data_IF_694844834318
#
_entry.id   IF_694844834318
#
_cell.length_a   1.000
_cell.length_b   1.000
_cell.length_c   1.000
_cell.angle_alpha   90.00
_cell.angle_beta   90.00
_cell.angle_gamma   90.00
#
_symmetry.space_group_name_H-M   'P 1'
#
loop_
_entity.id
_entity.type
_entity.pdbx_description
1 polymer ?
#
# COMPACT_ATOMS: atom_id res chain seq x y z
N UNK A 1 22.18 8.87 -29.70
CA UNK A 1 21.89 8.39 -28.57
C UNK A 1 21.15 10.04 -28.71
N UNK A 2 19.66 9.94 -28.85
CA UNK A 2 19.02 11.13 -28.16
C UNK A 2 18.05 10.55 -26.87
N UNK A 3 18.86 11.42 -25.62
CA UNK A 3 17.33 10.65 -24.72
C UNK A 3 15.89 11.03 -24.81
N UNK A 4 14.98 10.46 -24.39
CA UNK A 4 13.49 10.65 -24.25
C UNK A 4 13.10 11.34 -23.41
N UNK A 5 12.37 12.58 -23.18
CA UNK A 5 11.77 13.61 -22.55
C UNK A 5 11.40 12.61 -21.61
N UNK A 6 11.55 13.14 -20.02
CA UNK A 6 10.31 12.81 -19.46
C UNK A 6 9.23 13.46 -18.95
N UNK A 7 8.27 12.34 -19.49
CA UNK A 7 6.56 12.65 -18.97
C UNK A 7 6.39 12.90 -17.58
N UNK A 8 5.76 14.55 -17.61
CA UNK A 8 5.55 14.42 -16.06
C UNK A 8 3.93 14.36 -16.18
N UNK A 9 3.61 13.91 -14.95
CA UNK A 9 2.33 13.13 -14.10
C UNK A 9 1.64 14.19 -14.23
N UNK A 10 0.41 14.59 -15.19
CA UNK A 10 -0.74 15.54 -15.15
C UNK A 10 -2.17 15.45 -14.09
N UNK A 11 -2.06 15.41 -13.02
CA UNK A 11 -3.42 14.92 -12.36
C UNK A 11 -4.01 15.67 -12.44
N UNK A 12 -5.16 15.60 -13.56
CA UNK A 12 -6.79 16.46 -13.69
C UNK A 12 -7.67 15.53 -13.68
N UNK A 13 -8.58 15.60 -12.32
CA UNK A 13 -9.97 15.46 -12.12
C UNK A 13 -10.51 14.52 -12.43
N UNK A 14 -10.90 13.16 -11.46
CA UNK A 14 -11.83 12.92 -11.35
C UNK A 14 -13.22 13.51 -10.14
N UNK A 15 -13.76 13.33 -11.17
CA UNK A 15 -15.00 14.68 -10.23
C UNK A 15 -15.78 13.81 -9.06
N UNK A 16 -16.21 14.31 -7.79
CA UNK A 16 -16.41 13.71 -7.23
C UNK A 16 -18.10 13.36 -7.14
N UNK A 17 -18.64 12.62 -6.68
CA UNK A 17 -20.20 12.06 -7.12
C UNK A 17 -21.27 13.14 -5.66
N UNK A 18 -22.25 13.55 -6.64
CA UNK A 18 -23.09 14.47 -5.78
C UNK A 18 -23.55 14.00 -3.99
N UNK A 19 -23.57 14.30 -3.28
CA UNK A 19 -23.98 13.82 -1.83
C UNK A 19 -25.21 15.21 -1.32
N UNK A 20 -26.42 14.80 -1.93
CA UNK A 20 -27.64 15.16 -1.44
C UNK A 20 -27.74 16.20 0.20
N UNK A 21 -27.38 17.38 0.61
CA UNK A 21 -27.79 18.08 1.89
C UNK A 21 -28.97 18.25 1.98
N UNK A 22 -29.47 17.83 3.54
CA UNK A 22 -30.65 18.32 4.34
C UNK A 22 -30.01 17.85 6.12
N UNK A 23 -29.57 18.59 7.10
CA UNK A 23 -30.28 19.17 8.08
C UNK A 23 -29.30 19.98 8.68
N UNK A 24 -30.45 21.38 8.82
CA UNK A 24 -30.31 22.58 9.86
C UNK A 24 -30.00 22.28 11.18
N UNK A 25 -28.90 22.50 11.97
CA UNK A 25 -28.42 22.79 13.50
C UNK A 25 -28.60 23.99 14.31
N UNK A 26 -29.08 24.19 14.45
CA UNK A 26 -29.40 25.76 15.81
C UNK A 26 -28.59 26.45 16.31
N UNK A 27 -28.54 27.33 16.47
CA UNK A 27 -27.85 27.81 17.31
C UNK A 27 -27.32 28.37 18.29
N UNK A 28 -26.62 27.98 19.18
CA UNK A 28 -26.96 28.83 20.80
C UNK A 28 -25.25 28.68 21.32
N UNK A 29 -25.27 30.42 22.00
CA UNK A 29 -24.15 30.60 22.06
C UNK A 29 -24.49 30.19 23.42
N UNK A 30 -22.74 30.14 24.55
CA UNK A 30 -22.34 30.88 25.80
C UNK A 30 -21.25 30.84 25.63
N UNK A 31 -20.11 31.83 26.74
CA UNK A 31 -19.29 32.55 27.01
C UNK A 31 -17.54 31.78 27.45
N UNK A 32 -16.88 31.98 27.08
CA UNK A 32 -15.63 32.27 28.13
C UNK A 32 -14.93 31.05 28.96
N UNK A 33 -13.82 30.81 28.40
CA UNK A 33 -13.10 30.90 29.89
C UNK A 33 -11.00 30.79 29.96
N UNK A 34 -10.34 31.20 30.16
CA UNK A 34 -9.10 31.09 29.47
C UNK A 34 -8.07 30.09 30.21
N UNK A 35 -6.74 29.97 30.01
CA UNK A 35 -6.41 28.37 29.65
C UNK A 35 -5.47 27.87 31.30
N UNK A 36 -5.63 26.30 31.00
CA UNK A 36 -4.54 25.89 32.08
C UNK A 36 -4.19 24.59 31.42
N UNK A 37 -3.01 24.69 31.60
CA UNK A 37 -2.24 23.12 30.86
C UNK A 37 -2.48 21.72 31.14
N UNK A 38 -2.61 20.71 30.16
CA UNK A 38 -2.41 19.35 30.62
C UNK A 38 -1.34 18.72 30.00
N UNK A 39 -0.55 18.09 30.62
CA UNK A 39 0.32 16.86 30.29
C UNK A 39 -1.21 15.65 29.33
N UNK A 40 -0.38 15.47 28.28
CA UNK A 40 -1.26 14.28 27.85
C UNK A 40 0.50 13.31 27.64
N UNK A 41 0.49 12.05 28.54
CA UNK A 41 0.63 10.93 28.15
C UNK A 41 -0.20 9.83 29.00
N UNK A 42 -0.97 9.40 28.28
CA UNK A 42 -1.27 7.50 28.66
C UNK A 42 -2.19 7.27 27.53
N UNK A 43 -2.31 6.42 26.47
CA UNK A 43 -3.10 5.54 25.54
C UNK A 43 -3.73 4.20 26.69
N UNK A 44 -4.68 4.25 26.99
CA UNK A 44 -5.20 2.78 26.63
C UNK A 44 -6.60 2.17 26.04
N UNK A 45 -6.62 1.57 25.18
CA UNK A 45 -7.70 1.31 24.83
C UNK A 45 -9.19 1.51 25.36
N UNK A 46 -9.53 2.72 24.33
CA UNK A 46 -11.19 3.05 24.55
C UNK A 46 -11.71 2.60 22.83
N UNK A 47 -12.13 1.31 22.98
CA UNK A 47 -13.16 0.50 21.94
C UNK A 47 -14.12 1.97 22.35
N UNK A 48 -14.27 2.62 21.87
CA UNK A 48 -15.79 3.20 21.96
C UNK A 48 -16.37 2.55 21.08
N UNK A 49 -17.65 1.82 22.33
CA UNK A 49 -19.06 1.10 21.78
C UNK A 49 -19.59 2.43 20.89
N UNK A 50 -19.55 2.82 20.18
CA UNK A 50 -19.86 3.51 19.30
C UNK A 50 -21.24 2.26 18.40
N UNK A 51 -22.35 2.70 18.54
CA UNK A 51 -23.07 2.07 17.45
C UNK A 51 -22.00 1.69 16.35
N UNK A 52 -22.88 0.70 15.60
CA UNK A 52 -21.53 -0.19 14.30
C UNK A 52 -22.29 1.21 13.20
N UNK A 53 -21.39 1.22 12.75
CA UNK A 53 -22.15 2.47 11.72
C UNK A 53 -22.77 2.16 10.12
N UNK A 54 -23.31 2.62 9.71
CA UNK A 54 -23.81 1.81 8.78
C UNK A 54 -22.89 1.11 7.90
N UNK A 55 -21.37 1.31 7.60
CA UNK A 55 -20.71 0.53 7.10
C UNK A 55 -20.14 -0.66 8.25
N UNK A 56 -20.19 -0.44 9.37
CA UNK A 56 -19.43 -1.67 9.68
C UNK A 56 -20.52 -2.92 9.96
N UNK A 57 -21.72 -2.08 9.67
CA UNK A 57 -23.21 -3.64 9.57
C UNK A 57 -22.84 -3.76 7.72
N UNK A 58 -22.58 -3.45 7.24
CA UNK A 58 -22.78 -3.96 5.56
C UNK A 58 -21.10 -4.46 5.56
N UNK A 59 -20.09 -4.09 6.02
CA UNK A 59 -19.05 -4.80 6.12
C UNK A 59 -19.29 -6.21 7.08
N UNK A 60 -19.95 -6.65 7.87
CA UNK A 60 -19.92 -7.67 8.27
C UNK A 60 -21.16 -8.40 7.71
N UNK A 61 -22.38 -7.92 6.98
CA UNK A 61 -22.90 -8.60 5.83
C UNK A 61 -22.29 -9.56 4.85
N UNK A 62 -21.11 -8.29 4.30
CA UNK A 62 -20.37 -8.83 3.21
C UNK A 62 -19.70 -9.98 3.68
N UNK A 63 -19.11 -9.80 4.50
CA UNK A 63 -17.46 -10.70 5.15
C UNK A 63 -18.72 -12.32 5.29
N UNK A 64 -19.75 -12.29 6.25
CA UNK A 64 -20.57 -13.67 6.05
C UNK A 64 -20.70 -13.92 4.52
N UNK A 65 -21.71 -13.37 3.68
CA UNK A 65 -21.78 -13.55 2.10
C UNK A 65 -20.37 -13.93 1.42
N UNK A 66 -19.27 -13.61 1.99
CA UNK A 66 -18.27 -13.97 1.28
C UNK A 66 -17.69 -15.53 1.98
N UNK A 67 -17.43 -15.64 3.20
CA UNK A 67 -17.02 -16.71 3.76
C UNK A 67 -18.17 -17.76 3.32
N UNK A 68 -19.55 -17.46 3.16
CA UNK A 68 -20.66 -18.48 2.65
C UNK A 68 -20.14 -18.88 1.38
N UNK A 69 -19.52 -18.28 0.17
CA UNK A 69 -19.27 -18.52 -0.93
C UNK A 69 -17.82 -19.23 -1.25
N UNK A 70 -17.03 -19.11 -0.33
CA UNK A 70 -15.84 -19.70 0.08
C UNK A 70 -16.12 -21.12 0.29
N UNK A 71 -17.05 -21.21 1.40
CA UNK A 71 -17.50 -22.55 1.90
C UNK A 71 -17.96 -23.44 0.68
N UNK A 72 -18.65 -22.53 -0.10
CA UNK A 72 -19.44 -23.35 -1.36
C UNK A 72 -18.71 -23.95 -2.59
N UNK A 73 -17.83 -22.98 -2.50
CA UNK A 73 -16.43 -23.36 -3.63
C UNK A 73 -15.32 -24.04 -3.10
N UNK A 74 -15.26 -25.13 -1.41
CA UNK A 74 -14.36 -25.47 -1.04
C UNK A 74 -14.30 -26.81 -1.79
N UNK A 75 -15.09 -27.21 -2.27
CA UNK A 75 -14.41 -28.56 -3.02
C UNK A 75 -14.24 -28.57 -4.75
N UNK A 76 -13.99 -27.27 -4.96
CA UNK A 76 -13.81 -26.70 -6.40
C UNK A 76 -12.69 -26.03 -6.55
N UNK A 77 -11.22 -26.63 -6.81
CA UNK A 77 -9.91 -26.75 -6.75
C UNK A 77 -10.12 -25.16 -7.60
N UNK A 78 -10.29 -25.12 -8.44
CA UNK A 78 -10.38 -24.10 -10.13
C UNK A 78 -11.38 -22.75 -9.45
N UNK A 79 -12.54 -23.23 -8.96
CA UNK A 79 -13.26 -21.82 -8.69
C UNK A 79 -12.77 -21.40 -6.74
N UNK A 80 -12.20 -22.15 -5.94
CA UNK A 80 -11.32 -22.03 -4.58
C UNK A 80 -10.57 -20.78 -5.31
N UNK A 81 -9.28 -21.08 -6.07
CA UNK A 81 -8.45 -20.98 -6.79
C UNK A 81 -8.81 -19.13 -7.33
N UNK A 82 -9.68 -19.01 -7.78
CA UNK A 82 -10.03 -18.17 -8.43
C UNK A 82 -10.92 -17.00 -7.61
N UNK A 83 -11.81 -17.42 -6.71
CA UNK A 83 -12.14 -16.50 -5.91
C UNK A 83 -10.60 -16.07 -4.85
N UNK A 84 -9.89 -16.74 -4.38
CA UNK A 84 -8.98 -16.14 -4.02
C UNK A 84 -7.93 -15.10 -4.43
N UNK A 85 -8.13 -15.25 -5.68
CA UNK A 85 -7.54 -14.15 -6.53
C UNK A 85 -8.08 -12.74 -6.76
N UNK A 86 -9.52 -13.25 -6.78
CA UNK A 86 -10.15 -11.76 -6.68
C UNK A 86 -10.31 -11.38 -5.26
N UNK A 87 -10.30 -12.25 -4.16
CA UNK A 87 -10.29 -11.04 -2.67
C UNK A 87 -8.72 -10.71 -2.39
N UNK A 88 -7.52 -10.98 -2.99
CA UNK A 88 -6.22 -10.70 -3.02
C UNK A 88 -6.44 -8.91 -4.25
N UNK A 89 -6.33 -9.26 -5.14
CA UNK A 89 -6.61 -8.48 -6.01
C UNK A 89 -7.82 -7.08 -5.57
N UNK A 90 -8.74 -7.40 -4.59
CA UNK A 90 -9.57 -6.46 -4.24
C UNK A 90 -8.82 -5.24 -2.85
N UNK A 91 -7.96 -6.56 -2.49
CA UNK A 91 -7.45 -6.68 -1.14
C UNK A 91 -8.06 -6.14 -0.36
N UNK A 92 -8.94 -7.33 0.29
CA UNK A 92 -10.00 -8.17 1.37
C UNK A 92 -9.73 -9.36 1.33
N UNK A 93 -8.41 -9.67 1.28
CA UNK A 93 -8.13 -11.45 1.99
C UNK A 93 -7.21 -11.19 3.30
N UNK A 94 -7.54 -10.49 3.88
CA UNK A 94 -6.66 -10.50 5.15
C UNK A 94 -7.96 -10.84 6.14
N UNK A 95 -9.43 -11.11 5.83
CA UNK A 95 -10.47 -10.79 6.32
C UNK A 95 -10.50 -12.72 5.96
N UNK A 96 -9.61 -13.57 5.61
CA UNK A 96 -9.92 -15.03 5.22
C UNK A 96 -8.49 -15.69 4.95
N UNK A 97 -8.06 -15.22 6.00
CA UNK A 97 -6.28 -16.00 6.06
C UNK A 97 -6.62 -17.52 5.99
N UNK A 98 -7.35 -18.32 6.85
CA UNK A 98 -7.40 -19.39 7.32
C UNK A 98 -8.00 -20.27 5.95
N UNK A 99 -8.86 -19.47 5.23
CA UNK A 99 -9.68 -20.45 4.29
C UNK A 99 -8.78 -20.38 3.20
N UNK A 100 -8.08 -18.95 2.69
CA UNK A 100 -6.80 -19.02 1.91
C UNK A 100 -6.15 -20.15 1.93
N UNK A 101 -5.23 -20.12 3.37
CA UNK A 101 -4.38 -21.22 3.73
C UNK A 101 -5.21 -22.81 3.43
N UNK A 102 -5.76 -23.31 4.04
CA UNK A 102 -6.64 -24.41 3.46
C UNK A 102 -6.57 -24.81 2.32
N UNK A 103 -6.73 -23.64 1.39
CA UNK A 103 -6.76 -24.15 0.28
C UNK A 103 -5.44 -24.07 -0.61
N UNK A 104 -3.98 -23.62 -0.36
CA UNK A 104 -3.24 -24.43 -0.81
C UNK A 104 -2.76 -25.43 -1.21
N UNK A 105 -3.48 -26.67 -0.69
CA UNK A 105 -3.43 -27.38 -1.10
C UNK A 105 -3.51 -28.16 -2.56
N UNK A 106 -5.28 -27.66 -2.74
CA UNK A 106 -5.79 -27.88 -3.62
C UNK A 106 -5.41 -27.08 -5.22
N UNK A 107 -4.42 -25.89 -5.11
CA UNK A 107 -3.54 -24.47 -5.73
C UNK A 107 -2.51 -26.04 -5.79
N UNK A 108 -1.81 -26.49 -5.71
CA UNK A 108 -0.95 -27.22 -5.53
C UNK A 108 -0.82 -28.86 -6.50
N UNK A 109 -2.01 -28.66 -6.26
CA UNK A 109 -2.56 -29.90 -7.53
C UNK A 109 -2.75 -28.96 -9.19
N UNK A 110 -3.03 -27.47 -8.91
CA UNK A 110 -3.64 -27.20 -10.34
C UNK A 110 -2.56 -26.72 -10.83
N UNK A 111 -1.43 -26.53 -10.32
CA UNK A 111 0.06 -26.31 -10.98
C UNK A 111 0.68 -27.39 -12.11
N UNK A 112 -0.08 -28.41 -11.89
CA UNK A 112 -0.01 -29.52 -12.58
C UNK A 112 -1.02 -29.56 -13.71
N UNK A 113 -2.17 -28.77 -13.98
CA UNK A 113 -2.77 -28.77 -15.15
C UNK A 113 -2.47 -28.56 -16.67
N UNK A 114 -3.01 -29.00 -16.95
CA UNK A 114 -3.13 -28.49 -18.93
C UNK A 114 -3.69 -27.50 -19.26
N UNK A 115 -4.67 -26.61 -18.43
CA UNK A 115 -5.27 -25.77 -18.71
C UNK A 115 -4.15 -24.15 -18.07
N UNK A 116 -3.84 -23.19 -19.44
CA UNK A 116 -2.86 -22.58 -19.09
C UNK A 116 -2.99 -20.84 -17.95
N UNK A 117 -4.52 -20.68 -17.92
CA UNK A 117 -4.77 -20.21 -16.14
C UNK A 117 -4.53 -21.20 -14.81
N UNK A 118 -5.23 -22.53 -15.27
CA UNK A 118 -5.20 -22.53 -14.09
C UNK A 118 -3.93 -23.20 -13.29
N UNK A 119 -2.83 -23.32 -13.85
CA UNK A 119 -1.23 -23.91 -13.63
C UNK A 119 -0.43 -22.37 -13.68
N UNK A 120 -0.90 -21.04 -14.36
CA UNK A 120 0.09 -19.92 -13.79
C UNK A 120 -0.84 -19.07 -13.09
N UNK A 121 -2.06 -19.08 -12.22
CA UNK A 121 -2.72 -18.78 -11.49
C UNK A 121 -2.37 -19.63 -9.95
N UNK A 122 -2.53 -20.97 -10.09
CA UNK A 122 -1.83 -21.55 -8.89
C UNK A 122 -0.69 -21.43 -8.52
N UNK A 123 0.31 -21.93 -9.45
CA UNK A 123 1.83 -20.98 -9.48
C UNK A 123 2.02 -19.81 -8.85
N UNK A 124 1.30 -18.55 -9.20
CA UNK A 124 1.42 -17.45 -8.66
C UNK A 124 0.99 -17.37 -7.55
N UNK A 125 -0.19 -18.10 -7.07
CA UNK A 125 -0.81 -18.07 -5.63
C UNK A 125 0.30 -18.49 -4.39
N UNK A 126 0.31 -20.04 -5.38
CA UNK A 126 1.69 -20.54 -4.02
C UNK A 126 2.83 -19.85 -4.28
N UNK A 127 3.25 -19.43 -4.99
CA UNK A 127 4.60 -18.32 -4.89
C UNK A 127 4.10 -17.50 -3.59
N UNK A 128 3.17 -17.20 -4.11
CA UNK A 128 2.66 -15.46 -2.96
C UNK A 128 2.80 -16.08 -1.59
N UNK A 129 1.91 -17.15 -1.12
CA UNK A 129 2.29 -18.06 -0.18
C UNK A 129 3.75 -18.76 0.36
N UNK A 130 4.67 -18.20 -0.41
CA UNK A 130 6.49 -18.63 -0.05
C UNK A 130 6.75 -19.74 -0.57
N UNK A 131 5.65 -20.84 -1.25
CA UNK A 131 6.21 -22.29 -1.85
C UNK A 131 7.24 -21.50 -2.59
N UNK A 132 8.25 -22.71 -2.81
CA UNK A 132 9.01 -22.46 -3.79
C UNK A 132 8.83 -23.46 -4.77
N UNK A 133 8.12 -23.25 -6.49
CA UNK A 133 7.91 -23.91 -7.26
C UNK A 133 8.83 -23.15 -8.63
N UNK A 134 9.40 -24.38 -9.22
CA UNK A 134 9.69 -23.91 -10.59
C UNK A 134 8.85 -23.53 -11.71
N UNK A 135 9.56 -22.33 -12.39
CA UNK A 135 8.55 -21.65 -13.29
C UNK A 135 9.24 -23.07 -14.77
N UNK A 136 10.35 -23.12 -14.56
CA UNK A 136 10.05 -24.63 -15.68
C UNK A 136 9.76 -25.32 -15.94
N UNK A 137 9.11 -26.07 -14.52
CA UNK A 137 8.64 -27.42 -14.42
C UNK A 137 6.87 -27.03 -14.58
N UNK A 138 6.84 -25.90 -14.85
CA UNK A 138 5.04 -25.41 -14.57
C UNK A 138 4.92 -24.88 -16.46
N UNK A 139 5.52 -24.27 -16.67
CA UNK A 139 5.94 -23.71 -18.02
C UNK A 139 6.40 -24.91 -19.26
N UNK A 140 7.03 -25.82 -19.59
CA UNK A 140 7.48 -26.39 -20.14
C UNK A 140 6.45 -27.26 -21.29
N UNK A 141 5.15 -27.72 -20.45
CA UNK A 141 4.19 -28.39 -20.92
C UNK A 141 3.19 -26.99 -22.12
N UNK A 142 3.40 -25.63 -21.73
CA UNK A 142 3.00 -25.34 -22.77
C UNK A 142 3.84 -24.39 -23.37
N UNK A 143 5.15 -25.16 -24.05
CA UNK A 143 5.80 -24.74 -24.93
C UNK A 143 5.78 -25.74 -26.02
N UNK A 144 6.78 -25.75 -27.31
CA UNK A 144 6.44 -26.58 -27.83
C UNK A 144 8.25 -27.19 -27.99
N UNK A 145 8.47 -28.58 -29.01
CA UNK A 145 9.32 -28.97 -28.84
C UNK A 145 11.29 -28.42 -29.14
N UNK A 146 10.89 -27.14 -29.42
CA UNK A 146 12.02 -25.98 -29.52
C UNK A 146 12.20 -25.25 -28.09
N UNK A 147 10.81 -25.75 -26.99
CA UNK A 147 10.97 -24.78 -25.60
C UNK A 147 10.75 -23.57 -26.43
N UNK A 148 9.06 -23.05 -27.36
CA UNK A 148 8.78 -21.48 -27.51
C UNK A 148 7.25 -22.05 -27.07
N UNK A 149 6.45 -20.94 -26.59
CA UNK A 149 5.28 -20.90 -26.51
C UNK A 149 4.36 -21.56 -27.58
N UNK A 150 3.30 -21.93 -27.63
CA UNK A 150 2.51 -22.81 -28.62
C UNK A 150 1.87 -21.83 -28.80
N UNK A 151 1.66 -21.83 -30.20
CA UNK A 151 1.19 -20.15 -30.60
C UNK A 151 -0.40 -20.18 -30.61
N UNK A 152 -0.89 -21.45 -30.03
CA UNK A 152 -2.34 -21.99 -30.03
C UNK A 152 -2.91 -21.26 -28.32
N UNK A 153 -1.82 -21.17 -27.86
CA UNK A 153 -2.12 -20.06 -26.61
C UNK A 153 -2.53 -18.65 -26.46
N UNK A 154 -2.23 -18.17 -27.81
CA UNK A 154 -2.53 -16.81 -27.67
C UNK A 154 -3.73 -15.99 -27.85
N UNK A 155 -4.61 -17.12 -28.45
CA UNK A 155 -6.40 -16.95 -27.91
C UNK A 155 -6.93 -17.21 -26.88
N UNK A 156 -6.20 -17.27 -25.69
CA UNK A 156 -6.47 -17.37 -24.19
C UNK A 156 -5.95 -16.20 -23.69
N UNK A 157 -6.84 -15.83 -23.86
CA UNK A 157 -6.76 -14.12 -23.15
C UNK A 157 -6.55 -14.12 -21.24
N UNK A 158 -7.45 -14.88 -20.76
CA UNK A 158 -7.36 -15.55 -19.70
C UNK A 158 -6.22 -15.96 -19.24
N UNK A 159 -5.77 -16.91 -19.70
CA UNK A 159 -4.51 -17.57 -19.51
C UNK A 159 -3.18 -16.72 -19.96
N UNK A 160 -3.11 -15.66 -21.01
CA UNK A 160 -2.27 -14.78 -21.32
C UNK A 160 -1.96 -13.79 -20.19
N UNK A 161 -3.14 -13.63 -19.34
CA UNK A 161 -2.96 -12.54 -18.65
C UNK A 161 -2.57 -13.08 -17.08
N UNK A 162 -2.74 -14.17 -16.73
CA UNK A 162 -2.20 -15.11 -15.65
C UNK A 162 -0.57 -15.19 -15.86
N UNK A 163 -0.39 -15.87 -17.10
CA UNK A 163 1.27 -15.83 -17.75
C UNK A 163 2.10 -14.29 -17.30
N UNK A 164 1.25 -13.74 -17.98
CA UNK A 164 1.53 -11.97 -17.82
C UNK A 164 1.90 -11.98 -16.61
N UNK A 165 1.40 -11.75 -15.28
CA UNK A 165 1.21 -11.57 -13.80
C UNK A 165 2.53 -12.94 -13.05
N UNK A 166 2.20 -14.00 -13.44
CA UNK A 166 2.97 -14.75 -13.24
C UNK A 166 5.01 -14.17 -13.34
N UNK A 167 4.85 -13.60 -14.97
CA UNK A 167 6.29 -12.86 -15.13
C UNK A 167 6.79 -12.37 -14.53
N UNK A 168 6.50 -11.50 -13.46
CA UNK A 168 6.65 -11.12 -12.61
C UNK A 168 7.32 -11.47 -11.27
N UNK A 169 7.19 -12.58 -10.82
CA UNK A 169 7.57 -13.45 -10.04
C UNK A 169 8.91 -14.06 -9.93
N UNK A 170 10.13 -13.49 -11.08
CA UNK A 170 11.04 -13.86 -11.18
C UNK A 170 12.07 -13.86 -10.11
N UNK A 171 12.57 -14.83 -9.58
CA UNK A 171 13.68 -14.71 -8.37
C UNK A 171 15.28 -14.80 -8.87
N UNK A 172 15.51 -14.29 -10.24
CA UNK A 172 16.93 -14.22 -10.74
C UNK A 172 17.02 -15.22 -11.27
N UNK A 173 16.96 -16.75 -11.75
CA UNK A 173 17.35 -17.13 -12.57
C UNK A 173 16.47 -18.54 -13.10
N UNK A 174 15.31 -17.78 -13.74
CA UNK A 174 14.19 -18.61 -14.54
C UNK A 174 13.82 -17.95 -15.92
N UNK A 175 15.13 -18.53 -17.03
CA UNK A 175 14.61 -17.66 -18.50
C UNK A 175 13.14 -18.04 -19.02
N UNK A 176 12.21 -19.12 -18.47
CA UNK A 176 11.43 -19.35 -18.80
C UNK A 176 10.21 -17.89 -18.84
N UNK A 177 10.59 -17.72 -17.13
CA UNK A 177 9.64 -16.53 -16.70
C UNK A 177 9.80 -15.05 -18.11
N UNK A 178 11.23 -14.96 -18.44
CA UNK A 178 11.21 -13.86 -19.37
C UNK A 178 10.85 -14.41 -20.66
N UNK A 179 10.49 -15.58 -21.41
CA UNK A 179 9.91 -15.74 -22.42
C UNK A 179 8.23 -15.64 -22.27
N UNK A 180 7.74 -16.29 -21.28
CA UNK A 180 6.35 -15.99 -20.70
C UNK A 180 6.11 -14.64 -20.94
N UNK A 181 6.73 -13.82 -20.18
CA UNK A 181 6.48 -12.18 -20.19
C UNK A 181 6.45 -11.65 -21.72
N UNK A 182 7.83 -11.86 -22.51
CA UNK A 182 7.38 -11.42 -24.12
C UNK A 182 6.42 -12.27 -24.77
N UNK A 183 6.02 -13.03 -24.26
CA UNK A 183 4.82 -14.19 -25.36
C UNK A 183 3.82 -13.80 -24.58
N UNK A 184 3.40 -13.08 -23.52
CA UNK A 184 2.38 -12.67 -22.76
C UNK A 184 1.53 -11.62 -23.06
N UNK A 185 3.29 -10.42 -23.18
CA UNK A 185 2.73 -8.84 -23.56
C UNK A 185 2.64 -8.60 -24.95
N UNK A 186 3.17 -9.57 -26.12
CA UNK A 186 3.28 -9.16 -27.03
C UNK A 186 1.61 -9.76 -27.97
N UNK A 187 1.20 -10.60 -27.05
CA UNK A 187 -0.25 -11.33 -27.62
C UNK A 187 -1.24 -10.45 -27.22
N UNK A 188 -1.00 -10.29 -25.60
CA UNK A 188 -2.39 -9.00 -24.89
C UNK A 188 -1.99 -7.73 -25.66
N UNK A 189 -1.39 -6.85 -25.97
CA UNK A 189 -1.12 -5.98 -27.01
C UNK A 189 -1.60 -6.16 -28.29
N UNK A 190 -1.52 -7.03 -28.66
CA UNK A 190 -1.86 -7.50 -30.31
C UNK A 190 -3.62 -7.77 -29.78
N UNK A 191 -4.19 -8.47 -28.96
CA UNK A 191 -5.97 -8.62 -28.88
C UNK A 191 -6.35 -7.15 -28.22
N UNK A 192 -5.74 -6.59 -27.05
CA UNK A 192 -6.56 -4.97 -27.42
C UNK A 192 -7.88 -4.69 -28.20
N UNK A 193 -7.47 -4.63 -29.05
CA UNK A 193 -8.51 -3.62 -30.16
C UNK A 193 -9.62 -4.60 -30.45
N UNK A 194 -9.41 -5.77 -30.44
CA UNK A 194 -10.87 -6.98 -30.56
C UNK A 194 -11.56 -7.55 -29.21
N UNK A 195 -11.12 -7.09 -28.03
CA UNK A 195 -11.48 -7.06 -27.19
C UNK A 195 -13.08 -5.85 -26.74
N UNK A 196 -13.71 -6.67 -25.99
CA UNK A 196 -15.04 -5.68 -25.37
C UNK A 196 -14.30 -4.68 -24.33
N UNK A 197 -15.02 -3.61 -24.79
CA UNK A 197 -14.01 -2.38 -23.72
C UNK A 197 -13.83 -2.44 -22.13
N UNK A 198 -14.50 -3.35 -21.61
CA UNK A 198 -14.25 -3.28 -20.06
C UNK A 198 -12.82 -3.97 -20.04
N UNK A 199 -12.63 -5.58 -21.02
CA UNK A 199 -11.49 -6.08 -21.00
C UNK A 199 -10.36 -5.47 -21.29
N UNK A 200 -10.64 -4.95 -22.79
CA UNK A 200 -9.48 -4.11 -23.12
C UNK A 200 -8.92 -3.00 -22.36
N UNK A 201 -9.71 -2.44 -21.66
CA UNK A 201 -8.86 -1.42 -20.69
C UNK A 201 -8.40 -2.31 -19.48
N UNK A 202 -8.82 -3.61 -18.84
CA UNK A 202 -8.04 -4.42 -17.55
C UNK A 202 -7.38 -4.84 -18.19
N UNK A 203 -6.73 -5.20 -19.88
CA UNK A 203 -5.61 -5.82 -20.65
C UNK A 203 -4.53 -4.60 -20.47
N UNK A 204 -5.41 -3.27 -20.96
CA UNK A 204 -4.00 -2.35 -20.78
C UNK A 204 -3.48 -1.90 -19.68
N UNK A 205 -4.42 -1.86 -18.83
CA UNK A 205 -4.07 -1.51 -17.29
C UNK A 205 -2.64 -2.80 -16.96
N UNK A 206 -3.52 -4.08 -17.20
CA UNK A 206 -2.37 -5.20 -16.67
C UNK A 206 -1.04 -4.73 -16.94
N UNK A 207 -1.08 -4.35 -18.63
CA UNK A 207 1.06 -4.25 -19.11
C UNK A 207 1.22 -3.23 -19.15
N UNK A 208 0.70 -2.04 -18.94
CA UNK A 208 1.30 -0.75 -17.87
C UNK A 208 1.35 -0.82 -16.93
N UNK A 209 0.65 -1.21 -15.78
CA UNK A 209 0.99 -1.94 -14.86
C UNK A 209 0.81 -2.91 -13.99
N UNK A 210 1.65 -3.82 -14.19
CA UNK A 210 1.88 -5.09 -13.54
C UNK A 210 1.62 -5.38 -11.99
N UNK A 211 0.80 -6.36 -11.46
CA UNK A 211 0.30 -6.49 -10.84
C UNK A 211 1.32 -6.48 -9.67
N UNK A 212 2.51 -7.75 -9.44
CA UNK A 212 3.68 -7.45 -8.31
C UNK A 212 4.44 -6.35 -8.75
N UNK A 213 4.59 -5.25 -9.85
CA UNK A 213 5.26 -3.82 -9.69
C UNK A 213 4.46 -3.10 -9.44
N UNK A 214 3.16 -3.04 -8.65
CA UNK A 214 2.36 -1.77 -8.58
C UNK A 214 1.49 -1.99 -7.32
N UNK A 215 1.22 -0.78 -6.25
CA UNK A 215 0.35 -1.08 -5.08
C UNK A 215 -0.86 -1.75 -5.51
N UNK A 216 -0.92 -2.62 -4.96
CA UNK A 216 -2.30 -3.03 -5.11
C UNK A 216 -3.65 -2.18 -4.76
N UNK A 217 -3.53 -1.24 -4.22
CA UNK A 217 -4.86 -0.83 -3.55
C UNK A 217 -5.45 -0.19 -4.81
N UNK A 218 -4.11 0.25 -5.26
CA UNK A 218 -4.67 1.23 -7.03
C UNK A 218 -5.06 0.41 -7.47
N UNK A 219 -4.61 -0.53 -8.16
CA UNK A 219 -4.99 -1.76 -8.60
C UNK A 219 -6.35 -2.16 -8.55
N UNK A 220 -6.73 -1.87 -7.16
CA UNK A 220 -8.25 -3.19 -6.61
C UNK A 220 -9.31 -2.08 -7.27
N UNK A 221 -9.41 -1.29 -7.67
CA UNK A 221 -10.44 -0.32 -8.17
C UNK A 221 -10.65 -0.52 -9.70
N UNK A 222 -9.19 -0.45 -10.11
CA UNK A 222 -9.41 -1.17 -11.97
C UNK A 222 -10.24 -2.52 -11.87
N UNK A 223 -9.62 -3.49 -10.74
CA UNK A 223 -10.00 -4.49 -10.91
C UNK A 223 -11.57 -4.83 -10.32
N UNK A 224 -12.45 -3.69 -9.50
CA UNK A 224 -13.49 -3.92 -9.00
C UNK A 224 -14.41 -3.32 -10.43
N UNK A 225 -13.90 -2.64 -11.18
CA UNK A 225 -14.66 -2.29 -12.24
C UNK A 225 -14.48 -3.18 -13.21
N UNK A 226 -13.34 -3.74 -13.47
CA UNK A 226 -13.42 -5.06 -14.93
C UNK A 226 -14.62 -6.07 -14.08
N UNK A 227 -14.66 -6.43 -12.66
CA UNK A 227 -15.45 -6.95 -12.65
C UNK A 227 -17.17 -6.92 -12.80
N UNK A 228 -17.27 -5.53 -12.16
CA UNK A 228 -18.66 -4.73 -12.66
C UNK A 228 -18.95 -4.79 -13.80
N UNK A 229 -18.08 -5.20 -14.75
CA UNK A 229 -18.60 -5.14 -16.37
C UNK A 229 -18.20 -6.18 -16.55
N UNK A 230 -18.40 -7.41 -15.89
CA UNK A 230 -18.89 -8.71 -16.46
C UNK A 230 -20.39 -9.42 -16.34
N UNK A 231 -20.82 -9.82 -17.69
CA UNK A 231 -22.26 -10.10 -17.49
C UNK A 231 -22.79 -10.75 -16.05
N UNK A 232 -22.01 -11.74 -15.59
CA UNK A 232 -22.31 -12.76 -14.56
C UNK A 232 -21.26 -11.96 -13.48
N UNK A 233 -21.86 -11.42 -12.34
CA UNK A 233 -21.12 -10.47 -11.15
C UNK A 233 -21.51 -11.20 -10.11
N UNK A 234 -20.53 -11.38 -9.24
CA UNK A 234 -20.60 -12.03 -7.82
C UNK A 234 -20.64 -10.41 -6.59
N UNK A 235 -21.85 -10.33 -6.76
CA UNK A 235 -22.03 -8.97 -5.70
C UNK A 235 -21.77 -8.54 -4.15
N UNK A 236 -21.38 -9.86 -3.55
CA UNK A 236 -20.90 -10.02 -2.61
C UNK A 236 -19.90 -9.76 -2.19
N UNK A 237 -18.50 -10.24 -2.90
CA UNK A 237 -17.15 -10.06 -3.37
C UNK A 237 -17.11 -8.18 -3.31
N UNK A 238 -18.00 -7.77 -4.39
CA UNK A 238 -17.88 -5.89 -4.96
C UNK A 238 -18.30 -5.18 -3.62
N UNK A 239 -19.48 -5.79 -2.89
CA UNK A 239 -20.07 -5.06 -1.09
C UNK A 239 -18.80 -4.68 -0.66
N UNK A 240 -18.19 -5.76 0.12
CA UNK A 240 -17.16 -5.90 0.76
C UNK A 240 -16.26 -5.31 0.19
N UNK A 241 -15.77 -5.74 -0.75
CA UNK A 241 -14.58 -4.27 -1.27
C UNK A 241 -15.08 -3.14 -1.31
N UNK A 242 -16.01 -2.49 -1.70
CA UNK A 242 -16.90 -1.08 -1.30
C UNK A 242 -16.61 -0.70 0.13
N UNK A 243 -17.38 -1.77 0.46
CA UNK A 243 -17.30 -1.58 2.37
C UNK A 243 -15.77 -1.06 2.80
N UNK A 244 -15.07 -1.97 2.39
CA UNK A 244 -13.67 -1.74 2.85
C UNK A 244 -12.84 -0.75 2.60
N UNK A 245 -12.92 -0.42 1.00
CA UNK A 245 -12.88 1.16 0.56
C UNK A 245 -13.03 2.42 1.45
N UNK A 246 -14.54 2.44 1.61
CA UNK A 246 -15.12 3.49 2.32
C UNK A 246 -14.20 3.50 3.78
N UNK A 247 -14.22 2.06 5.12
CA UNK A 247 -13.86 2.48 6.16
C UNK A 247 -12.29 2.92 5.93
N UNK A 248 -11.47 2.06 4.83
CA UNK A 248 -9.77 2.79 4.61
C UNK A 248 -10.00 4.03 4.56
N UNK A 249 -10.69 4.39 3.56
CA UNK A 249 -10.69 5.84 3.30
C UNK A 249 -10.86 6.93 4.34
N UNK A 250 -12.01 6.79 5.26
CA UNK A 250 -12.34 7.37 6.31
C UNK A 250 -11.03 7.46 7.49
N UNK A 251 -10.79 5.85 7.47
CA UNK A 251 -9.28 6.25 8.53
C UNK A 251 -8.20 6.79 8.01
N UNK A 252 -7.65 6.82 7.02
CA UNK A 252 -6.83 7.79 6.20
C UNK A 252 -7.17 9.06 5.75
N UNK A 253 -8.02 9.59 6.25
CA UNK A 253 -8.68 11.12 6.15
C UNK A 253 -8.80 11.76 7.92
N UNK A 254 -8.32 11.07 8.62
CA UNK A 254 -8.47 10.61 10.37
C UNK A 254 -7.40 11.07 10.52
N UNK A 255 -6.46 9.92 10.06
CA UNK A 255 -4.63 9.42 10.23
C UNK A 255 -4.48 11.50 9.15
N UNK A 256 -4.41 11.48 7.96
CA UNK A 256 -4.40 12.93 7.64
C UNK A 256 -4.28 14.11 8.65
N UNK A 257 -5.40 14.33 9.14
CA UNK A 257 -5.69 15.32 9.91
C UNK A 257 -5.18 15.71 11.21
N UNK A 258 -4.84 14.38 11.91
CA UNK A 258 -3.26 14.08 13.24
C UNK A 258 -2.10 14.37 12.43
N UNK A 259 -2.07 14.01 11.21
CA UNK A 259 -0.29 14.35 11.21
C UNK A 259 -0.40 16.10 10.60
N UNK A 260 -1.56 16.42 9.74
CA UNK A 260 -1.64 17.79 9.48
C UNK A 260 -1.62 18.66 10.88
N UNK A 261 -1.83 18.39 12.03
CA UNK A 261 -2.32 19.07 13.34
C UNK A 261 -0.47 19.06 13.62
N UNK A 262 0.20 17.90 14.05
CA UNK A 262 1.22 17.78 14.26
C UNK A 262 2.29 18.63 13.92
N UNK A 263 2.22 18.73 12.15
CA UNK A 263 3.04 19.37 11.16
C UNK A 263 3.03 21.18 11.51
N UNK A 264 1.75 21.31 11.36
CA UNK A 264 1.26 22.94 11.79
C UNK A 264 1.89 23.26 13.34
N UNK A 265 1.64 22.55 14.32
CA UNK A 265 2.33 22.46 15.81
C UNK A 265 4.02 22.81 15.56
N UNK A 266 4.71 21.96 14.92
CA UNK A 266 5.60 21.91 14.89
C UNK A 266 6.31 23.83 14.17
N UNK A 267 5.41 24.38 13.40
CA UNK A 267 5.95 25.37 12.80
C UNK A 267 7.05 25.81 11.94
N UNK A 268 7.59 24.54 11.40
CA UNK A 268 8.97 24.41 10.77
C UNK A 268 8.90 24.99 9.38
N UNK A 269 7.56 24.87 8.83
CA UNK A 269 7.88 25.35 7.19
C UNK A 269 7.17 27.15 7.08
N UNK A 270 7.22 27.73 8.37
CA UNK A 270 6.95 28.95 9.10
C UNK A 270 8.51 29.60 9.22
N UNK A 271 9.41 28.72 9.95
CA UNK A 271 10.74 28.95 10.15
C UNK A 271 11.86 28.55 9.34
N UNK A 272 11.68 27.79 8.41
CA UNK A 272 12.45 27.47 7.23
C UNK A 272 11.40 27.74 6.21
N UNK A 273 11.45 28.74 5.31
CA UNK A 273 10.36 29.25 4.29
C UNK A 273 10.56 28.21 3.10
N UNK A 274 11.83 27.51 2.72
CA UNK A 274 12.60 26.61 1.68
C UNK A 274 12.14 25.07 1.69
N UNK A 275 12.09 25.12 2.90
CA UNK A 275 11.70 23.44 3.17
C UNK A 275 10.06 23.12 2.88
N UNK A 276 10.12 21.94 1.97
CA UNK A 276 9.10 21.12 1.36
C UNK A 276 7.62 21.00 2.15
N UNK A 277 6.65 21.68 1.98
CA UNK A 277 5.08 21.34 2.55
C UNK A 277 4.42 20.55 2.21
N UNK A 278 4.57 19.15 2.35
CA UNK A 278 3.81 18.72 1.38
C UNK A 278 3.88 17.24 2.10
N UNK A 279 2.53 17.49 3.25
CA UNK A 279 1.89 16.47 4.22
C UNK A 279 1.37 15.23 3.54
N UNK A 280 0.82 15.51 2.16
CA UNK A 280 0.10 14.60 1.55
C UNK A 280 0.74 13.55 0.87
N UNK A 281 1.94 14.49 0.28
CA UNK A 281 2.96 13.44 0.04
C UNK A 281 3.46 12.01 0.85
N UNK A 282 3.86 13.02 2.02
CA UNK A 282 4.19 11.96 3.21
C UNK A 282 3.50 11.49 3.31
N UNK A 283 2.81 11.04 3.57
CA UNK A 283 1.77 10.61 4.09
C UNK A 283 1.44 9.43 3.10
N UNK A 284 1.81 9.44 1.93
CA UNK A 284 1.08 8.41 0.55
C UNK A 284 2.31 7.36 0.92
N UNK A 285 3.81 7.87 1.35
CA UNK A 285 4.30 6.44 1.45
C UNK A 285 4.12 5.71 2.70
N UNK A 286 3.70 6.28 3.65
CA UNK A 286 3.45 5.57 5.20
C UNK A 286 2.28 4.43 4.93
N UNK A 287 0.88 5.29 4.14
CA UNK A 287 0.00 4.28 3.81
C UNK A 287 0.12 3.21 2.71
N UNK A 288 1.18 3.49 1.96
CA UNK A 288 1.33 2.27 0.95
C UNK A 288 1.81 1.66 1.42
N UNK A 289 2.92 1.42 2.30
CA UNK A 289 3.85 0.93 2.99
C UNK A 289 3.08 -0.43 3.86
N UNK A 290 2.13 0.59 4.73
CA UNK A 290 1.64 -0.30 5.88
C UNK A 290 0.19 -0.35 5.74
N UNK A 291 -0.14 -1.27 5.60
CA UNK A 291 -1.80 -1.56 5.21
C UNK A 291 -2.65 -2.27 6.10
N UNK A 292 -3.56 -2.11 6.14
CA UNK A 292 -5.10 -2.50 7.54
C UNK A 292 -5.16 -1.34 8.76
N UNK A 293 -5.62 -1.51 9.64
CA UNK A 293 -6.34 -0.77 10.31
C UNK A 293 -5.51 -0.86 11.41
N UNK A 294 -4.98 -1.78 11.83
CA UNK A 294 -3.87 -2.58 13.28
C UNK A 294 -2.97 -1.72 12.84
N UNK A 295 -2.67 -0.91 11.82
CA UNK A 295 -1.15 -0.09 11.85
C UNK A 295 -1.49 1.37 11.53
N UNK A 296 -2.53 1.83 12.13
CA UNK A 296 -2.83 3.43 11.96
C UNK A 296 -1.66 4.19 13.25
N UNK A 297 -1.61 3.91 14.20
CA UNK A 297 -0.74 4.62 15.02
C UNK A 297 0.83 4.80 14.19
N UNK A 298 1.04 3.19 13.56
CA UNK A 298 2.26 3.32 12.64
C UNK A 298 2.53 4.03 11.41
N UNK A 299 1.48 4.55 10.88
CA UNK A 299 1.54 4.99 9.42
C UNK A 299 1.38 6.39 9.87
N UNK A 300 0.98 7.24 11.03
CA UNK A 300 1.12 8.62 11.10
C UNK A 300 2.96 8.70 11.62
N UNK A 301 3.72 7.74 12.59
CA UNK A 301 4.28 7.93 13.06
C UNK A 301 5.35 7.93 12.27
N UNK A 302 5.28 6.50 10.86
CA UNK A 302 5.86 7.10 9.76
C UNK A 302 6.14 8.18 9.06
N UNK A 303 4.93 8.79 9.09
CA UNK A 303 4.58 9.91 8.14
C UNK A 303 5.31 11.10 9.30
N UNK A 304 5.49 10.68 10.20
CA UNK A 304 6.09 12.29 10.97
C UNK A 304 7.68 11.89 10.83
N UNK A 305 8.19 10.81 10.90
CA UNK A 305 9.78 10.40 10.37
C UNK A 305 10.23 10.64 9.16
N UNK A 306 9.21 10.53 8.09
CA UNK A 306 9.59 11.22 6.53
C UNK A 306 9.47 12.43 6.48
N UNK A 307 8.68 13.03 7.16
CA UNK A 307 8.56 14.49 6.94
C UNK A 307 9.82 15.04 7.33
N UNK A 308 10.31 14.67 8.65
CA UNK A 308 11.30 15.38 9.25
C UNK A 308 12.54 14.74 8.33
N UNK A 309 12.72 13.87 7.47
CA UNK A 309 13.80 13.35 6.43
C UNK A 309 14.07 14.24 5.32
N UNK A 310 12.92 14.73 5.16
CA UNK A 310 12.19 15.98 3.99
C UNK A 310 13.06 17.02 4.16
N UNK A 311 12.92 17.26 5.14
CA UNK A 311 13.48 18.72 6.23
C UNK A 311 14.34 18.71 5.91
N UNK A 312 15.25 17.58 7.17
CA UNK A 312 16.58 17.50 6.93
C UNK A 312 17.68 17.71 5.69
N UNK A 313 16.55 16.95 4.80
CA UNK A 313 17.27 17.19 2.95
C UNK A 313 17.11 18.45 2.62
N UNK A 314 16.38 19.22 2.72
CA UNK A 314 16.58 20.17 2.58
C UNK A 314 17.45 20.96 3.15
N UNK A 315 17.81 21.23 4.51
CA UNK A 315 18.64 21.75 5.15
C UNK A 315 19.86 21.55 4.67
N UNK A 316 20.58 20.43 4.34
CA UNK A 316 21.21 19.94 3.88
C UNK A 316 21.88 20.76 2.40
N UNK A 317 20.73 20.76 1.42
CA UNK A 317 21.10 21.16 0.25
C UNK A 317 20.91 22.54 -0.29
N UNK A 318 19.97 22.94 0.60
CA UNK A 318 19.03 24.53 0.15
C UNK A 318 19.43 25.29 1.32
N UNK A 319 19.87 25.25 2.83
CA UNK A 319 20.05 26.24 3.86
C UNK A 319 21.49 26.31 4.36
N UNK A 320 21.94 24.85 5.12
CA UNK A 320 22.82 25.08 5.46
C UNK A 320 24.39 24.94 4.80
N UNK A 321 25.32 26.08 5.63
CA UNK A 321 26.34 26.37 5.59
C UNK A 321 27.24 25.05 5.48
N UNK A 322 28.94 24.68 4.87
CA UNK A 322 29.43 23.06 5.28
C UNK A 322 29.67 23.67 7.25
N UNK A 323 29.69 24.45 8.02
CA UNK A 323 30.26 24.71 9.12
C UNK A 323 28.63 24.45 10.28
N UNK A 324 27.49 25.21 9.79
CA UNK A 324 26.10 25.45 10.09
C UNK A 324 26.18 23.47 9.95
N UNK A 325 26.24 22.53 9.10
CA UNK A 325 25.73 21.59 8.66
C UNK A 325 26.60 20.23 9.56
N UNK A 326 27.89 21.12 10.04
CA UNK A 326 28.86 20.25 10.20
C UNK A 326 28.20 20.09 12.02
N UNK A 327 28.23 21.65 12.89
CA UNK A 327 27.45 21.63 13.96
C UNK A 327 26.36 21.05 13.91
N UNK A 328 24.96 20.77 13.09
CA UNK A 328 23.87 19.66 13.13
C UNK A 328 23.84 18.28 13.53
N UNK A 329 25.14 18.04 12.73
CA UNK A 329 25.50 17.14 12.52
C UNK A 329 26.12 16.01 13.99
N UNK A 330 27.11 16.90 14.60
CA UNK A 330 27.18 17.29 15.48
C UNK A 330 26.04 16.84 16.95
N UNK A 331 25.24 17.58 16.95
CA UNK A 331 23.83 18.41 17.36
C UNK A 331 23.20 16.39 17.49
N UNK A 332 22.98 16.11 16.36
CA UNK A 332 21.95 14.58 16.45
C UNK A 332 23.15 13.51 16.74
N UNK A 333 24.68 13.66 16.51
CA UNK A 333 25.53 12.61 17.18
C UNK A 333 25.50 12.73 18.32
N UNK A 334 25.29 13.19 19.33
CA UNK A 334 25.39 14.02 20.81
C UNK A 334 23.85 13.73 21.56
N UNK A 335 23.43 13.69 20.58
CA UNK A 335 21.90 13.28 21.14
C UNK A 335 21.25 14.17 22.41
N UNK A 336 21.98 15.27 22.74
CA UNK A 336 21.66 16.26 24.00
C UNK A 336 21.05 17.66 23.78
N UNK A 337 19.44 17.38 24.34
CA UNK A 337 18.64 18.77 24.06
C UNK A 337 19.28 19.96 24.23
N UNK A 338 20.40 20.51 25.17
CA UNK A 338 21.35 21.34 25.40
C UNK A 338 22.13 21.73 24.25
N UNK A 339 22.93 20.88 23.34
CA UNK A 339 23.63 21.61 21.99
C UNK A 339 22.14 21.73 21.43
N UNK A 340 21.39 21.81 21.29
CA UNK A 340 20.48 22.90 20.06
C UNK A 340 20.54 23.97 20.07
N UNK A 341 21.04 24.76 21.80
CA UNK A 341 21.28 26.21 21.87
C UNK A 341 21.91 27.10 20.79
N UNK A 342 23.34 26.19 20.30
CA UNK A 342 24.41 26.52 19.63
C UNK A 342 24.21 26.57 18.34
N UNK A 343 22.81 26.10 18.01
CA UNK A 343 22.56 26.07 16.45
C UNK A 343 22.16 27.12 15.90
N UNK A 344 21.83 27.46 14.50
CA UNK A 344 20.55 28.58 13.81
C UNK A 344 19.70 28.11 14.49
N UNK A 345 18.46 29.48 14.28
CA UNK A 345 17.15 28.66 14.92
C UNK A 345 16.11 27.72 14.14
N UNK A 346 16.62 27.88 12.90
CA UNK A 346 15.97 27.21 11.88
C UNK A 346 16.12 25.57 12.02
N UNK A 347 17.32 25.57 12.01
CA UNK A 347 18.34 23.94 12.36
C UNK A 347 17.98 23.34 13.96
N UNK A 348 17.91 24.32 14.84
CA UNK A 348 17.24 24.31 16.52
C UNK A 348 16.09 23.61 16.08
N UNK A 349 15.03 24.19 15.85
CA UNK A 349 13.48 24.01 15.32
C UNK A 349 14.04 22.52 14.92
N UNK A 350 14.68 22.32 13.63
CA UNK A 350 14.04 20.91 13.18
C UNK A 350 15.14 19.78 14.30
N UNK A 351 15.72 20.05 14.70
CA UNK A 351 16.78 19.22 16.06
C UNK A 351 15.88 18.82 16.89
N UNK A 352 15.25 19.89 17.53
CA UNK A 352 14.31 19.73 18.78
C UNK A 352 13.20 18.43 18.29
N UNK A 353 12.53 19.30 16.89
CA UNK A 353 11.18 18.14 16.63
C UNK A 353 12.18 16.85 16.36
N UNK A 354 12.91 16.60 15.74
CA UNK A 354 13.49 15.27 15.68
C UNK A 354 13.73 14.87 16.72
N UNK A 355 14.17 14.99 18.47
CA UNK A 355 14.54 14.34 19.40
C UNK A 355 13.17 13.90 19.76
N UNK A 356 12.14 15.43 20.03
CA UNK A 356 11.05 14.52 20.49
C UNK A 356 10.33 13.92 19.94
N UNK A 357 10.22 14.04 18.42
CA UNK A 357 9.46 13.06 17.66
C UNK A 357 9.86 11.30 17.84
N UNK A 358 11.33 11.28 17.97
CA UNK A 358 11.75 10.09 18.68
C UNK A 358 11.44 9.76 19.58
N UNK A 359 11.61 10.34 20.57
CA UNK A 359 11.32 10.19 22.19
C UNK A 359 9.91 9.56 21.97
N UNK A 360 9.04 10.16 21.69
CA UNK A 360 7.77 9.98 21.52
C UNK A 360 7.30 8.84 20.78
N UNK A 361 7.91 8.18 19.52
CA UNK A 361 7.28 7.12 18.93
C UNK A 361 8.45 5.72 20.32
N UNK A 362 9.63 6.15 20.62
CA UNK A 362 10.00 5.22 21.77
C UNK A 362 9.60 5.11 22.92
N UNK A 363 9.03 5.99 23.34
CA UNK A 363 8.35 5.91 24.88
C UNK A 363 6.67 4.77 24.26
N UNK A 364 6.13 5.23 23.42
CA UNK A 364 5.08 4.77 22.86
C UNK A 364 5.25 2.77 22.43
N UNK A 365 6.40 3.02 21.55
CA UNK A 365 7.01 1.27 21.67
C UNK A 365 7.57 0.52 22.74
N UNK A 366 7.81 1.39 24.01
CA UNK A 366 8.05 0.56 25.28
C UNK A 366 6.78 0.47 25.69
N UNK A 367 5.62 1.22 25.81
CA UNK A 367 4.46 1.29 26.48
C UNK A 367 3.13 -0.23 25.35
N UNK A 368 4.08 -0.24 24.05
CA UNK A 368 2.96 -1.70 23.21
C UNK A 368 3.88 -2.72 23.70
N UNK A 369 5.02 -2.28 23.49
CA UNK A 369 5.89 -3.75 23.45
C UNK A 369 7.04 -4.16 24.66
N UNK A 370 7.07 -3.19 25.36
CA UNK A 370 7.46 -3.49 26.84
C UNK A 370 9.27 -3.34 26.34
N UNK A 371 9.39 -2.97 25.29
CA UNK A 371 11.46 -2.64 25.31
C UNK A 371 11.57 -1.10 24.40
N UNK A 372 12.32 0.20 25.07
CA UNK A 372 12.77 1.37 24.56
C UNK A 372 13.71 0.99 23.19
N UNK A 373 13.25 1.53 22.05
CA UNK A 373 13.90 1.59 21.17
C UNK A 373 15.09 2.98 20.55
N UNK A 374 15.03 3.72 22.11
CA UNK A 374 15.50 5.07 21.64
C UNK A 374 16.72 4.85 20.86
N UNK A 375 17.82 4.04 20.98
CA UNK A 375 18.98 3.98 20.86
C UNK A 375 18.68 3.51 19.40
N UNK A 376 18.20 2.53 19.24
CA UNK A 376 18.10 2.01 17.96
C UNK A 376 17.62 2.79 16.90
N UNK A 377 16.65 3.89 17.22
CA UNK A 377 16.35 4.91 16.49
C UNK A 377 17.31 5.93 16.22
N UNK A 378 18.14 6.42 17.25
CA UNK A 378 19.02 7.25 17.18
C UNK A 378 20.13 6.52 16.60
N UNK A 379 20.45 5.28 15.60
CA UNK A 379 21.79 4.96 15.13
C UNK A 379 20.69 5.28 13.88
N UNK A 380 19.70 5.08 13.45
CA UNK A 380 19.15 4.88 11.94
C UNK A 380 19.22 6.03 11.57
N UNK A 381 19.78 6.84 12.24
CA UNK A 381 20.15 8.56 11.34
C UNK A 381 21.37 8.55 10.99
N UNK A 382 21.84 7.44 11.36
CA UNK A 382 23.64 7.22 11.13
C UNK A 382 24.00 6.09 9.81
N UNK A 383 23.90 6.28 8.72
CA UNK A 383 24.40 4.88 7.94
C UNK A 383 25.91 4.69 8.40
N UNK A 384 25.74 3.08 8.65
CA UNK A 384 27.24 3.19 9.11
C UNK A 384 28.42 3.91 8.06
N UNK A 385 29.19 4.55 9.02
CA UNK A 385 30.27 5.47 8.05
C UNK A 385 30.82 3.95 7.11
N UNK A 386 30.74 4.21 5.85
CA UNK A 386 31.39 2.74 4.51
C UNK A 386 32.47 2.09 5.34
N UNK A 387 32.36 1.00 5.69
CA UNK A 387 33.63 0.19 5.71
C UNK A 387 33.86 -0.01 4.35
N UNK A 388 35.98 0.75 4.46
CA UNK A 388 35.83 0.93 2.95
C UNK A 388 36.01 -0.43 2.13
#
# INVERSE_FOLDING_TARGET
>A
MAAAPARTFSVRSVEPLPVSASLAATRNNDQRGRPRGRSIIASAAASKTLLPSDFDLQLQEGLTSVQKILQERRNSGREMMATIDNLKRLCIDHYFQEEIQSAMGACLDLIHSDDLFDATLAFKLVREAGHDVSADDVLRRFTDGTGEFKLALSKDIRGLLSLHDMSHLDMGEEPSLHKAKEFSSKHLASAIRYLEPGLARYVRQSLDHPYHLSLMQYKARHHLSYLQSLPTRDTAMEGLAIAEFQLSKQLHQEEMQEVKRWWMDLGLSHEIPVVRDQVPKWYMWAMTSLQGPSLSGYRIDTTKIISLVYVVDDIFDLVGTPEELSLFTQAIKMWNTAVADSLPSGMRSCYKAIYNTTNEIADMVEVEHGFNPVNHLRNAGFLPDGEP
#
